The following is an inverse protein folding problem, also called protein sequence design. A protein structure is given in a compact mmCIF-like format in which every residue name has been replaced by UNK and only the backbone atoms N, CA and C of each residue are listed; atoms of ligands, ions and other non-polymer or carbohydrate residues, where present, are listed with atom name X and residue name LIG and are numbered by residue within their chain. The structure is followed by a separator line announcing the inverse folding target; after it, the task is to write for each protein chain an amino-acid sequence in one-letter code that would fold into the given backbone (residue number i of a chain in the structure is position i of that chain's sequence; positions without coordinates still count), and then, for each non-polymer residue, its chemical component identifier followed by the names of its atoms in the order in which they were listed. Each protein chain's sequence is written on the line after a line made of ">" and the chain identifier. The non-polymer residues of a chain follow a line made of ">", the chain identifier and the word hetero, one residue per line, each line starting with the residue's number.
data_IF_088499464700
#
_entry.id   IF_088499464700
#
_cell.length_a   1.000
_cell.length_b   1.000
_cell.length_c   1.000
_cell.angle_alpha   90.00
_cell.angle_beta   90.00
_cell.angle_gamma   90.00
#
_symmetry.space_group_name_H-M   'P 1'
#
loop_
_entity.id
_entity.type
_entity.pdbx_description
1 polymer ?
#
# COMPACT_ATOMS: atom_id res chain seq x y z
N UNK A 1 -61.79 -50.19 3.26
CA UNK A 1 -60.94 -51.71 2.47
C UNK A 1 -59.94 -50.72 1.36
N UNK A 2 -58.59 -50.47 2.13
CA UNK A 2 -58.16 -49.85 3.39
C UNK A 2 -56.65 -49.80 2.87
N UNK A 3 -56.38 -48.42 3.31
CA UNK A 3 -55.03 -47.78 3.12
C UNK A 3 -54.44 -48.96 4.49
N UNK A 4 -53.12 -49.11 4.65
CA UNK A 4 -51.88 -48.80 5.66
C UNK A 4 -50.88 -48.10 5.61
N UNK A 5 -50.22 -47.26 6.49
CA UNK A 5 -49.53 -46.58 6.57
C UNK A 5 -48.12 -47.28 7.22
N UNK A 6 -46.61 -46.67 7.31
CA UNK A 6 -46.09 -47.09 8.09
C UNK A 6 -45.56 -45.62 9.05
N UNK A 7 -45.58 -45.67 10.26
CA UNK A 7 -45.32 -45.59 11.83
C UNK A 7 -44.11 -45.09 11.92
N UNK A 8 -44.11 -43.77 12.48
CA UNK A 8 -42.96 -43.00 12.65
C UNK A 8 -42.76 -43.37 14.37
N UNK A 9 -41.39 -44.20 14.15
CA UNK A 9 -40.97 -44.67 15.44
C UNK A 9 -40.29 -43.59 16.05
N UNK A 10 -41.09 -43.46 17.36
CA UNK A 10 -39.71 -42.56 18.59
C UNK A 10 -39.16 -43.78 19.03
N UNK A 11 -37.73 -43.29 19.71
CA UNK A 11 -36.92 -43.53 20.17
C UNK A 11 -36.27 -42.12 20.80
N UNK A 12 -36.49 -42.01 22.09
CA UNK A 12 -36.09 -42.30 23.38
C UNK A 12 -34.35 -42.11 23.43
N UNK A 13 -33.90 -40.94 23.31
CA UNK A 13 -32.15 -41.37 23.88
C UNK A 13 -32.05 -40.41 24.86
N UNK A 14 -31.18 -41.10 25.92
CA UNK A 14 -30.94 -40.91 27.63
C UNK A 14 -30.70 -39.77 28.09
N UNK A 15 -30.72 -38.95 29.08
CA UNK A 15 -29.84 -37.92 29.25
C UNK A 15 -28.33 -37.94 30.63
N UNK A 16 -27.95 -37.37 29.95
CA UNK A 16 -26.90 -37.38 31.05
C UNK A 16 -26.44 -35.52 31.28
N UNK A 17 -25.96 -36.16 32.44
CA UNK A 17 -26.43 -34.27 33.59
C UNK A 17 -24.83 -33.04 33.32
N UNK A 18 -25.89 -31.79 33.18
CA UNK A 18 -24.92 -30.63 32.93
C UNK A 18 -24.47 -30.67 34.42
N UNK A 19 -22.99 -30.57 33.91
CA UNK A 19 -21.58 -30.03 35.27
C UNK A 19 -22.18 -29.03 36.06
N UNK A 20 -22.17 -29.35 37.15
CA UNK A 20 -21.99 -28.05 38.61
C UNK A 20 -21.30 -27.08 38.23
N UNK A 21 -21.34 -25.90 37.66
CA UNK A 21 -20.57 -24.35 37.79
C UNK A 21 -21.55 -23.45 37.33
N UNK A 22 -23.08 -23.41 38.13
CA UNK A 22 -23.82 -21.90 37.86
C UNK A 22 -24.30 -21.96 39.02
N UNK A 23 -24.24 -22.06 40.15
CA UNK A 23 -24.50 -21.67 41.60
C UNK A 23 -23.95 -21.38 42.77
N UNK A 24 -22.56 -20.27 42.32
CA UNK A 24 -21.81 -19.72 43.07
C UNK A 24 -21.51 -18.37 42.82
N UNK A 25 -22.18 -17.76 41.67
CA UNK A 25 -22.57 -16.46 40.92
C UNK A 25 -23.56 -15.41 41.77
N UNK A 26 -24.20 -16.40 42.64
CA UNK A 26 -25.49 -15.29 42.96
C UNK A 26 -25.85 -15.31 44.74
N UNK A 27 -24.98 -15.54 45.10
CA UNK A 27 -24.73 -15.57 46.81
C UNK A 27 -23.62 -14.58 46.84
N UNK A 28 -23.19 -13.43 46.57
CA UNK A 28 -22.35 -12.93 46.78
C UNK A 28 -22.56 -11.43 46.09
N UNK A 29 -23.82 -11.07 45.90
CA UNK A 29 -24.04 -9.54 45.11
C UNK A 29 -25.59 -9.09 46.50
N UNK A 30 -25.71 -10.19 47.23
CA UNK A 30 -26.80 -9.50 48.49
C UNK A 30 -26.29 -9.21 49.57
N UNK A 31 -25.06 -9.01 49.83
CA UNK A 31 -24.45 -9.11 51.42
C UNK A 31 -23.34 -7.76 51.28
N UNK A 32 -23.42 -6.90 50.58
CA UNK A 32 -22.59 -5.62 50.49
C UNK A 32 -23.55 -4.38 50.48
N UNK A 33 -24.70 -4.76 50.23
CA UNK A 33 -25.41 -3.55 50.30
C UNK A 33 -26.48 -2.99 51.42
N UNK A 34 -26.30 -3.35 52.51
CA UNK A 34 -26.44 -3.17 53.83
C UNK A 34 -25.70 -2.51 55.13
N UNK A 35 -24.02 -2.56 54.68
CA UNK A 35 -23.83 -1.73 55.28
C UNK A 35 -22.78 -0.11 54.92
N UNK A 36 -23.29 0.08 54.04
CA UNK A 36 -23.01 2.08 53.55
C UNK A 36 -23.85 2.73 53.71
N UNK A 37 -25.41 2.42 54.47
CA UNK A 37 -26.45 3.46 54.13
C UNK A 37 -26.57 3.80 55.73
N UNK A 38 -25.46 3.15 57.07
CA UNK A 38 -25.86 3.60 58.08
C UNK A 38 -24.50 4.81 58.25
N UNK A 39 -23.30 4.59 57.85
CA UNK A 39 -22.33 5.34 57.66
C UNK A 39 -22.89 7.09 57.01
N UNK A 40 -23.29 6.81 56.29
CA UNK A 40 -23.59 8.21 55.59
C UNK A 40 -24.72 9.48 56.23
N UNK A 41 -25.21 8.81 57.22
CA UNK A 41 -25.90 9.71 58.34
C UNK A 41 -25.45 10.16 59.19
N UNK A 42 -24.24 9.48 59.74
CA UNK A 42 -23.69 9.89 61.18
C UNK A 42 -22.44 11.08 60.02
N UNK A 43 -21.98 11.37 59.35
CA UNK A 43 -21.32 12.07 58.26
C UNK A 43 -22.09 13.66 57.86
N UNK A 44 -23.43 13.46 57.72
CA UNK A 44 -24.38 14.78 57.20
C UNK A 44 -24.63 14.87 58.92
N UNK A 45 -24.96 14.60 59.99
CA UNK A 45 -25.45 15.19 61.27
C UNK A 45 -24.25 16.14 61.96
N UNK A 46 -22.71 15.46 61.44
CA UNK A 46 -21.71 16.35 61.80
C UNK A 46 -21.45 17.63 61.26
N UNK A 47 -22.18 17.73 59.71
CA UNK A 47 -21.40 19.05 58.74
C UNK A 47 -22.87 19.93 59.35
N UNK A 48 -23.95 19.69 59.86
CA UNK A 48 -25.10 20.45 60.18
C UNK A 48 -24.35 20.89 61.66
N UNK A 49 -23.92 20.67 62.37
CA UNK A 49 -23.49 21.48 63.61
C UNK A 49 -22.26 22.40 63.17
N UNK A 50 -21.44 22.51 62.30
CA UNK A 50 -20.29 23.15 62.33
C UNK A 50 -20.71 24.80 61.74
N UNK A 51 -22.09 25.35 61.51
CA UNK A 51 -22.29 26.52 60.60
C UNK A 51 -23.27 27.11 61.50
N UNK A 52 -23.26 27.42 63.05
CA UNK A 52 -24.09 28.21 63.95
C UNK A 52 -23.19 29.15 64.55
N UNK A 53 -21.88 28.99 64.51
CA UNK A 53 -21.45 30.46 64.77
C UNK A 53 -20.18 31.51 64.25
N UNK A 54 -20.52 32.74 63.84
CA UNK A 54 -19.82 33.65 63.29
C UNK A 54 -21.06 34.61 62.59
N UNK A 55 -21.49 34.83 63.26
CA UNK A 55 -22.33 36.40 62.66
C UNK A 55 -21.84 37.27 63.87
N UNK A 56 -20.97 38.18 63.65
CA UNK A 56 -20.44 39.14 63.84
C UNK A 56 -19.08 39.76 62.81
N UNK A 57 -18.91 40.47 62.66
CA UNK A 57 -18.29 41.91 61.90
C UNK A 57 -18.39 41.75 60.71
N UNK A 58 -19.12 42.66 60.24
CA UNK A 58 -18.74 43.41 59.05
C UNK A 58 -17.45 44.35 59.57
N UNK A 59 -16.52 44.66 58.45
CA UNK A 59 -15.99 45.32 57.71
C UNK A 59 -14.96 45.12 56.42
N UNK A 60 -15.43 45.96 55.72
CA UNK A 60 -14.77 46.52 54.48
C UNK A 60 -13.41 45.18 53.58
N UNK A 61 -13.59 45.57 52.22
CA UNK A 61 -13.16 44.94 51.23
C UNK A 61 -14.31 44.23 50.19
N UNK A 62 -14.45 45.08 49.09
CA UNK A 62 -14.95 44.24 48.15
C UNK A 62 -14.28 43.89 47.20
N UNK A 63 -14.25 42.21 47.14
CA UNK A 63 -13.14 40.92 47.18
C UNK A 63 -13.74 40.76 46.05
N UNK A 64 -14.30 40.60 44.30
CA UNK A 64 -14.48 40.87 43.27
C UNK A 64 -14.47 38.67 42.94
N UNK A 65 -13.20 38.38 43.59
CA UNK A 65 -13.42 36.99 43.52
C UNK A 65 -14.67 35.96 44.95
N UNK A 66 -14.78 36.14 45.73
CA UNK A 66 -16.07 35.84 46.40
C UNK A 66 -17.52 35.37 45.57
N UNK A 67 -17.69 36.19 44.61
CA UNK A 67 -19.27 36.49 43.66
C UNK A 67 -19.16 35.32 42.61
N UNK A 68 -17.79 35.21 42.60
CA UNK A 68 -17.83 34.04 41.33
C UNK A 68 -17.58 32.74 41.87
N UNK A 69 -17.19 32.50 43.29
CA UNK A 69 -17.10 31.05 43.80
C UNK A 69 -18.66 31.13 44.12
N UNK A 70 -19.42 31.98 44.77
CA UNK A 70 -20.72 31.86 45.22
C UNK A 70 -21.99 31.39 43.99
N UNK A 71 -21.56 31.93 42.72
CA UNK A 71 -22.32 32.07 41.56
C UNK A 71 -21.92 30.27 41.11
N UNK A 72 -20.94 30.35 41.32
CA UNK A 72 -20.62 28.29 41.20
C UNK A 72 -21.18 27.27 41.99
N UNK A 73 -20.92 27.58 43.18
CA UNK A 73 -22.28 27.16 44.41
C UNK A 73 -23.17 26.93 44.23
N UNK A 74 -24.04 28.29 43.91
CA UNK A 74 -25.39 28.16 43.90
C UNK A 74 -26.09 27.15 42.59
N UNK A 75 -24.92 27.60 41.05
CA UNK A 75 -25.16 26.77 40.21
C UNK A 75 -25.61 24.87 40.27
N UNK A 76 -24.32 24.86 41.29
CA UNK A 76 -23.75 23.64 41.44
C UNK A 76 -25.14 23.10 42.46
N UNK A 77 -25.61 23.60 43.74
CA UNK A 77 -27.05 23.51 44.28
C UNK A 77 -28.11 23.11 43.33
N UNK A 78 -28.52 24.39 42.66
CA UNK A 78 -29.77 24.53 41.41
C UNK A 78 -29.20 23.00 40.42
N UNK A 79 -28.02 22.45 40.19
CA UNK A 79 -27.99 21.08 39.11
C UNK A 79 -28.25 20.27 40.15
N UNK A 80 -27.96 19.69 41.44
CA UNK A 80 -28.21 19.29 42.04
C UNK A 80 -29.70 19.07 42.77
N UNK A 81 -30.29 20.01 42.87
CA UNK A 81 -31.73 20.13 42.93
C UNK A 81 -32.54 19.74 41.82
N UNK A 82 -32.42 19.99 40.54
CA UNK A 82 -33.07 19.70 39.33
C UNK A 82 -32.85 18.18 39.07
N UNK A 83 -31.64 17.59 39.33
CA UNK A 83 -31.35 16.35 38.93
C UNK A 83 -31.89 15.40 40.38
N UNK A 84 -32.40 16.56 42.15
CA UNK A 84 -33.10 15.15 42.93
C UNK A 84 -34.52 14.97 42.65
N UNK A 85 -35.24 16.10 41.47
CA UNK A 85 -36.50 15.98 40.76
C UNK A 85 -36.72 15.35 39.41
N UNK A 86 -35.73 15.02 38.84
CA UNK A 86 -35.31 14.09 37.67
C UNK A 86 -35.83 13.10 37.97
N UNK A 87 -36.93 12.51 37.05
CA UNK A 87 -37.43 11.06 36.82
C UNK A 87 -36.04 10.01 36.87
N UNK A 88 -36.90 8.81 36.89
CA UNK A 88 -35.88 7.59 37.18
C UNK A 88 -34.71 7.63 36.12
N UNK A 89 -36.19 7.68 34.49
CA UNK A 89 -35.83 7.23 33.42
C UNK A 89 -34.72 8.41 32.67
N UNK A 90 -34.62 9.80 33.18
CA UNK A 90 -33.77 10.83 32.45
C UNK A 90 -32.68 10.56 33.70
N UNK A 91 -32.43 10.23 34.73
CA UNK A 91 -31.23 9.99 35.61
C UNK A 91 -30.32 8.80 35.04
N UNK A 92 -30.92 7.34 34.69
CA UNK A 92 -30.27 6.48 33.60
C UNK A 92 -30.05 6.75 32.47
N UNK A 93 -30.54 7.78 31.61
CA UNK A 93 -30.35 8.29 30.05
C UNK A 93 -28.51 9.57 30.55
N UNK A 94 -28.78 10.37 31.49
CA UNK A 94 -27.47 11.25 31.74
C UNK A 94 -26.49 10.29 31.92
N UNK A 95 -27.13 9.17 33.37
CA UNK A 95 -25.51 8.45 33.59
C UNK A 95 -24.92 7.57 32.60
N UNK A 96 -26.02 7.39 31.70
CA UNK A 96 -25.23 6.48 30.35
C UNK A 96 -24.69 7.54 29.19
N UNK A 97 -25.17 8.62 29.34
CA UNK A 97 -24.21 9.63 28.26
C UNK A 97 -22.86 9.97 29.61
N UNK A 98 -22.94 10.23 30.49
CA UNK A 98 -21.92 10.29 31.38
C UNK A 98 -20.38 9.48 31.34
N UNK A 99 -21.42 8.36 31.18
CA UNK A 99 -20.49 7.07 31.02
C UNK A 99 -19.78 6.67 30.06
N UNK A 100 -20.31 7.00 28.97
CA UNK A 100 -20.23 7.23 27.59
C UNK A 100 -19.12 8.38 27.23
N UNK A 101 -18.98 9.61 27.33
CA UNK A 101 -18.34 10.17 27.35
C UNK A 101 -17.36 10.11 28.02
N UNK A 102 -17.06 9.48 29.41
CA UNK A 102 -16.28 9.14 29.95
C UNK A 102 -14.92 8.25 29.68
N UNK A 103 -15.57 6.87 28.94
CA UNK A 103 -15.36 5.98 27.86
C UNK A 103 -14.23 6.65 27.05
N UNK A 104 -14.89 7.44 26.18
CA UNK A 104 -14.71 8.46 25.12
C UNK A 104 -13.10 8.76 25.33
N UNK A 105 -13.44 9.42 26.22
CA UNK A 105 -12.21 10.68 26.58
C UNK A 105 -10.92 9.95 27.04
N UNK A 106 -10.99 8.50 27.63
CA UNK A 106 -10.02 7.59 28.35
C UNK A 106 -9.51 6.98 26.54
N UNK A 107 -10.45 6.53 25.77
CA UNK A 107 -9.78 6.06 24.42
C UNK A 107 -9.26 7.03 23.69
N UNK A 108 -9.41 7.86 23.93
CA UNK A 108 -8.81 9.31 23.35
C UNK A 108 -7.39 9.27 23.96
N UNK A 109 -7.27 9.14 25.24
CA UNK A 109 -5.66 9.85 26.05
C UNK A 109 -4.93 7.89 25.95
N UNK A 110 -5.37 6.93 25.54
CA UNK A 110 -5.01 5.62 25.37
C UNK A 110 -4.22 5.92 23.73
N UNK A 111 -5.23 6.28 22.61
CA UNK A 111 -4.61 6.55 21.67
C UNK A 111 -3.46 7.58 21.46
N UNK A 112 -3.60 9.20 22.35
CA UNK A 112 -2.27 9.58 21.98
C UNK A 112 -0.87 9.27 22.49
N UNK A 113 -1.43 7.93 23.31
CA UNK A 113 0.00 7.76 24.38
C UNK A 113 -0.07 6.88 23.49
N UNK A 114 -0.72 6.15 22.79
CA UNK A 114 0.09 4.44 22.05
C UNK A 114 0.86 5.30 20.87
N UNK A 115 0.03 6.41 20.34
CA UNK A 115 0.85 7.28 18.80
C UNK A 115 1.78 7.70 19.39
N UNK A 116 2.23 8.36 20.19
CA UNK A 116 3.45 9.16 21.24
C UNK A 116 4.84 7.80 21.21
N UNK A 117 4.34 6.52 21.73
CA UNK A 117 4.97 5.54 21.58
C UNK A 117 5.78 5.12 20.22
N UNK A 118 4.84 5.00 19.47
CA UNK A 118 4.97 4.85 17.80
C UNK A 118 5.96 5.90 17.34
N UNK A 119 5.59 6.90 17.24
CA UNK A 119 6.56 7.89 16.84
C UNK A 119 7.84 7.82 17.68
N UNK A 120 8.04 7.15 18.99
CA UNK A 120 9.29 7.47 19.65
C UNK A 120 10.60 6.38 18.89
N UNK A 121 9.75 4.98 18.81
CA UNK A 121 10.15 3.82 17.61
C UNK A 121 10.26 4.16 16.30
N UNK A 122 9.52 4.75 15.87
CA UNK A 122 9.52 5.03 14.24
C UNK A 122 10.99 5.93 14.28
N UNK A 123 11.15 6.76 15.30
CA UNK A 123 12.53 8.02 15.13
C UNK A 123 14.10 6.76 15.19
N UNK A 124 13.86 6.22 16.82
CA UNK A 124 14.95 4.91 17.14
C UNK A 124 15.11 3.93 15.80
N UNK A 125 14.55 3.32 14.90
CA UNK A 125 14.47 2.70 13.50
C UNK A 125 15.00 3.63 12.69
N UNK A 126 14.97 4.76 12.71
CA UNK A 126 15.40 5.52 11.57
C UNK A 126 16.71 5.78 11.74
N UNK A 127 16.95 6.53 13.57
CA UNK A 127 18.40 6.45 13.03
C UNK A 127 18.94 5.24 13.44
N UNK A 128 18.82 3.99 13.42
CA UNK A 128 19.69 3.27 13.04
C UNK A 128 19.79 1.96 11.63
N UNK A 129 19.04 2.75 11.03
CA UNK A 129 19.06 2.79 9.37
C UNK A 129 19.84 3.84 8.94
N UNK A 130 19.78 5.11 9.38
CA UNK A 130 21.49 5.92 8.97
C UNK A 130 22.39 5.43 9.67
N UNK A 131 22.45 4.85 10.61
CA UNK A 131 24.11 3.78 11.06
C UNK A 131 24.20 2.82 9.84
N UNK A 132 23.26 1.93 9.88
CA UNK A 132 23.45 0.71 8.98
C UNK A 132 23.86 1.56 7.15
N UNK A 133 23.16 2.70 7.06
CA UNK A 133 23.45 2.85 5.58
C UNK A 133 24.68 3.35 5.83
N UNK A 134 25.28 4.42 6.72
CA UNK A 134 26.79 5.09 6.63
C UNK A 134 27.44 3.90 6.35
N UNK A 135 27.52 2.90 7.57
CA UNK A 135 28.67 1.47 7.53
C UNK A 135 28.41 0.96 6.05
N UNK A 136 27.28 0.82 5.39
CA UNK A 136 27.46 0.30 4.43
C UNK A 136 28.24 1.02 2.68
N UNK A 137 27.88 2.14 3.02
CA UNK A 137 28.85 3.12 2.21
C UNK A 137 30.26 3.67 2.02
N UNK A 138 30.75 3.28 3.76
CA UNK A 138 32.22 3.19 3.59
C UNK A 138 32.71 2.16 3.27
N UNK A 139 32.02 0.56 3.61
CA UNK A 139 32.31 -0.71 3.11
C UNK A 139 32.52 -0.51 1.29
N UNK A 140 31.82 0.23 0.69
CA UNK A 140 31.91 0.36 -0.46
C UNK A 140 32.75 1.05 -1.30
N UNK A 141 33.43 2.24 -0.57
CA UNK A 141 34.30 3.19 -0.53
C UNK A 141 35.31 2.30 -0.65
N UNK A 142 35.82 1.63 0.37
CA UNK A 142 36.75 0.50 0.73
C UNK A 142 37.19 -0.05 -0.45
N UNK A 143 35.76 -0.94 -0.82
CA UNK A 143 35.84 -1.83 -1.93
C UNK A 143 36.44 -1.13 -2.98
N UNK A 144 35.79 -0.35 -3.46
CA UNK A 144 35.68 0.47 -4.45
C UNK A 144 37.81 0.93 -4.55
N UNK A 145 38.07 1.13 -3.76
CA UNK A 145 39.68 2.00 -3.14
C UNK A 145 40.15 0.61 -3.32
N UNK A 146 40.32 -0.57 -2.86
CA UNK A 146 40.66 -1.77 -3.03
C UNK A 146 40.93 -2.71 -4.33
N UNK A 147 40.02 -1.95 -5.04
CA UNK A 147 39.37 -2.31 -6.60
C UNK A 147 40.31 -1.27 -7.43
N UNK A 148 40.71 -0.12 -7.15
CA UNK A 148 41.56 0.78 -8.14
C UNK A 148 42.85 0.86 -7.77
N UNK A 149 43.20 0.43 -6.42
CA UNK A 149 44.96 -0.23 -6.11
C UNK A 149 45.17 -1.83 -7.00
N UNK A 150 44.30 -2.96 -7.00
CA UNK A 150 44.74 -3.45 -7.86
C UNK A 150 44.71 -3.84 -9.14
N UNK A 151 43.55 -2.81 -10.18
CA UNK A 151 44.03 -2.37 -11.38
C UNK A 151 45.16 -1.76 -11.58
N UNK A 152 45.64 -0.95 -10.71
CA UNK A 152 46.59 -0.44 -10.55
C UNK A 152 48.36 -1.01 -10.61
N UNK A 153 47.85 -2.05 -10.09
CA UNK A 153 49.13 -3.32 -9.67
C UNK A 153 49.07 -3.95 -11.10
N UNK A 154 47.76 -4.36 -11.68
CA UNK A 154 47.67 -4.74 -13.04
C UNK A 154 48.22 -4.47 -14.22
N UNK A 155 48.12 -2.84 -13.84
CA UNK A 155 48.73 -1.95 -15.22
C UNK A 155 50.13 -2.00 -15.09
N UNK A 156 50.31 -1.91 -13.74
CA UNK A 156 52.08 -1.95 -13.93
C UNK A 156 52.96 -2.98 -13.99
N UNK A 157 52.07 -4.63 -13.81
CA UNK A 157 52.62 -5.84 -14.11
C UNK A 157 52.49 -6.11 -15.61
N UNK A 158 51.49 -5.24 -16.57
CA UNK A 158 51.63 -5.10 -18.14
C UNK A 158 52.39 -4.11 -19.03
N UNK A 159 53.25 -4.74 -19.61
CA UNK A 159 54.58 -4.04 -20.28
C UNK A 159 53.52 -4.15 -21.67
N UNK A 160 52.83 -3.05 -21.90
CA UNK A 160 52.42 -3.12 -22.98
C UNK A 160 53.17 -1.24 -23.47
N UNK A 161 54.00 -1.52 -24.22
CA UNK A 161 54.77 -0.38 -24.72
C UNK A 161 54.00 0.37 -25.91
N UNK A 162 53.36 1.41 -25.21
CA UNK A 162 52.71 2.09 -25.85
C UNK A 162 53.89 3.24 -26.75
N UNK A 163 53.68 3.48 -27.58
CA UNK A 163 54.56 4.51 -28.86
C UNK A 163 54.07 5.93 -28.87
N UNK A 164 54.39 7.11 -28.32
CA UNK A 164 54.00 8.37 -28.41
C UNK A 164 53.48 8.82 -29.73
N UNK A 165 52.67 9.73 -29.40
CA UNK A 165 51.83 10.22 -30.93
C UNK A 165 52.47 11.58 -31.17
N UNK A 166 52.94 11.82 -32.97
CA UNK A 166 53.77 12.73 -33.37
C UNK A 166 52.69 14.16 -33.15
N UNK A 167 52.96 15.21 -32.85
CA UNK A 167 52.64 16.51 -32.65
C UNK A 167 53.13 17.41 -33.66
N UNK A 168 51.97 18.04 -34.19
CA UNK A 168 51.90 18.86 -35.50
C UNK A 168 53.37 20.64 -35.12
N UNK A 169 53.43 20.39 -33.82
CA UNK A 169 55.16 21.60 -33.53
C UNK A 169 56.52 20.60 -33.78
N UNK A 170 56.57 19.53 -34.36
CA UNK A 170 57.62 19.16 -34.92
C UNK A 170 57.94 19.55 -36.21
N UNK A 171 57.04 19.15 -36.85
CA UNK A 171 57.01 19.75 -38.86
C UNK A 171 56.94 20.93 -38.62
N UNK A 172 57.03 21.78 -37.97
CA UNK A 172 56.88 23.41 -37.87
C UNK A 172 58.94 23.62 -38.21
N UNK A 173 59.61 23.26 -38.07
CA UNK A 173 61.14 23.58 -37.54
C UNK A 173 61.67 22.93 -38.98
N UNK A 174 60.87 22.00 -40.19
CA UNK A 174 61.30 22.09 -41.09
C UNK A 174 61.87 23.09 -42.18
N UNK A 175 60.90 24.16 -42.18
CA UNK A 175 60.85 25.00 -43.24
C UNK A 175 61.25 26.57 -42.46
N UNK A 176 62.84 26.74 -42.90
CA UNK A 176 63.09 27.87 -42.65
C UNK A 176 62.74 28.96 -43.81
N UNK A 177 61.85 30.14 -43.65
CA UNK A 177 62.00 31.69 -44.29
C UNK A 177 61.43 32.44 -43.59
N UNK A 178 61.92 33.31 -43.54
CA UNK A 178 62.07 35.10 -42.54
C UNK A 178 60.41 35.40 -42.77
N UNK A 179 59.66 35.78 -42.21
CA UNK A 179 58.42 36.91 -42.57
C UNK A 179 58.41 38.09 -41.78
N UNK A 180 59.05 38.92 -41.98
CA UNK A 180 59.22 40.67 -41.39
C UNK A 180 57.94 40.65 -40.79
N UNK A 181 57.96 41.22 -39.59
CA UNK A 181 56.96 41.99 -38.73
C UNK A 181 56.37 43.13 -39.06
N UNK A 182 56.68 44.08 -40.52
CA UNK A 182 56.56 44.94 -41.31
C UNK A 182 55.88 44.59 -42.23
N UNK A 183 55.13 43.47 -42.50
CA UNK A 183 54.22 43.04 -43.63
C UNK A 183 53.13 42.62 -42.51
N UNK A 184 53.08 42.32 -41.63
CA UNK A 184 51.47 42.17 -40.71
C UNK A 184 50.77 43.22 -40.40
N UNK A 185 51.37 44.75 -40.40
CA UNK A 185 51.42 46.57 -39.93
C UNK A 185 50.81 46.79 -41.26
N UNK A 186 51.26 46.17 -42.55
CA UNK A 186 50.58 46.93 -43.53
C UNK A 186 49.22 46.32 -43.75
N UNK A 187 49.28 45.05 -44.22
CA UNK A 187 47.54 44.18 -44.35
C UNK A 187 47.00 44.49 -42.85
N UNK A 188 47.40 44.95 -41.61
CA UNK A 188 45.90 45.56 -41.35
C UNK A 188 45.70 46.90 -41.33
N UNK A 189 46.39 47.55 -42.25
CA UNK A 189 45.97 49.54 -42.20
C UNK A 189 45.02 49.28 -43.40
N UNK A 190 45.37 48.45 -44.48
CA UNK A 190 44.46 48.09 -45.53
C UNK A 190 43.00 47.65 -45.08
N UNK A 191 43.01 46.81 -44.29
CA UNK A 191 41.44 46.32 -43.62
C UNK A 191 40.89 47.10 -43.07
N UNK A 192 41.33 48.33 -42.37
CA UNK A 192 40.80 49.17 -41.44
C UNK A 192 40.34 50.30 -42.57
N UNK A 193 40.48 50.69 -43.43
CA UNK A 193 40.75 51.47 -44.38
C UNK A 193 39.32 51.31 -45.78
N UNK A 194 39.10 50.14 -45.81
CA UNK A 194 37.96 49.89 -46.21
C UNK A 194 36.58 49.32 -45.66
N UNK A 195 36.56 49.69 -44.26
CA UNK A 195 35.52 49.52 -43.55
C UNK A 195 34.66 51.10 -43.92
N UNK A 196 35.50 51.96 -43.93
CA UNK A 196 34.83 53.28 -43.63
C UNK A 196 34.21 53.97 -44.53
N UNK A 197 34.46 53.42 -46.06
CA UNK A 197 33.87 53.70 -47.49
C UNK A 197 32.89 53.22 -48.27
N UNK A 198 32.39 52.62 -47.72
CA UNK A 198 31.00 51.35 -48.43
C UNK A 198 29.86 51.26 -47.53
N UNK A 199 29.78 52.63 -46.56
CA UNK A 199 28.63 52.63 -45.66
C UNK A 199 27.20 53.54 -46.51
N UNK A 200 27.38 53.59 -47.62
CA UNK A 200 25.87 54.23 -48.34
C UNK A 200 26.00 53.00 -49.69
N UNK A 201 24.55 52.78 -50.07
CA UNK A 201 24.31 52.01 -51.21
C UNK A 201 24.34 50.75 -51.62
N UNK A 202 23.88 49.74 -50.37
CA UNK A 202 23.37 48.89 -51.65
C UNK A 202 22.26 47.42 -50.43
N UNK A 203 21.60 48.55 -49.46
CA UNK A 203 20.48 47.57 -48.88
C UNK A 203 19.47 47.47 -49.56
N UNK A 204 19.34 46.34 -50.75
CA UNK A 204 17.98 45.83 -51.34
C UNK A 204 18.39 44.74 -52.15
N UNK A 205 19.17 44.03 -52.19
CA UNK A 205 19.62 42.71 -52.87
C UNK A 205 19.97 41.50 -52.29
N UNK A 206 20.20 41.48 -50.88
CA UNK A 206 20.76 40.40 -50.50
C UNK A 206 19.72 39.72 -48.90
N UNK A 207 18.25 40.70 -49.19
CA UNK A 207 17.41 40.36 -47.61
C UNK A 207 17.04 39.24 -47.50
N UNK A 208 16.66 38.54 -49.15
CA UNK A 208 16.55 36.99 -49.03
C UNK A 208 16.99 36.05 -48.76
N UNK A 209 18.94 36.21 -48.48
CA UNK A 209 19.64 35.19 -48.17
C UNK A 209 19.81 35.67 -46.72
N UNK A 210 19.47 36.61 -45.98
CA UNK A 210 19.25 37.29 -44.52
C UNK A 210 17.69 36.09 -44.12
N UNK A 211 16.94 36.05 -44.96
CA UNK A 211 15.94 35.66 -44.20
C UNK A 211 15.65 34.32 -44.43
N UNK A 212 16.30 33.59 -45.33
CA UNK A 212 16.69 32.02 -45.77
C UNK A 212 17.43 31.98 -44.49
N UNK A 213 18.77 32.65 -44.26
CA UNK A 213 19.46 32.11 -43.36
C UNK A 213 19.15 31.83 -41.54
N UNK A 214 18.20 33.11 -41.83
CA UNK A 214 17.27 33.43 -40.59
C UNK A 214 16.33 31.69 -40.10
N UNK A 215 15.96 31.68 -41.36
CA UNK A 215 14.53 30.05 -41.19
C UNK A 215 15.52 29.05 -40.93
N UNK A 216 16.88 28.74 -42.02
CA UNK A 216 17.68 27.71 -41.34
C UNK A 216 17.91 27.55 -39.81
N UNK A 217 18.47 29.12 -39.31
CA UNK A 217 18.60 28.86 -38.07
C UNK A 217 17.52 28.50 -37.11
N UNK A 218 15.99 29.21 -37.32
CA UNK A 218 14.93 28.61 -36.49
C UNK A 218 14.41 27.28 -36.69
N UNK A 219 14.96 26.81 -38.06
CA UNK A 219 14.41 25.29 -38.16
C UNK A 219 16.04 24.60 -37.91
N UNK A 220 17.10 25.02 -37.32
CA UNK A 220 18.06 23.73 -36.80
C UNK A 220 18.01 24.03 -35.60
N UNK A 221 17.22 24.91 -34.84
CA UNK A 221 16.72 25.01 -33.47
C UNK A 221 15.98 24.03 -33.31
N UNK A 222 14.50 23.98 -33.84
CA UNK A 222 13.66 23.16 -33.60
C UNK A 222 13.98 21.90 -33.83
N UNK A 223 14.96 21.14 -34.68
CA UNK A 223 15.78 20.20 -35.19
C UNK A 223 16.36 19.77 -33.88
N UNK A 224 16.85 20.84 -33.50
CA UNK A 224 18.27 20.41 -32.49
C UNK A 224 17.19 19.91 -30.87
N UNK A 225 16.41 20.98 -30.63
CA UNK A 225 15.34 20.77 -29.69
C UNK A 225 14.64 19.74 -29.75
N UNK A 226 13.60 19.05 -30.94
CA UNK A 226 13.09 18.14 -31.24
C UNK A 226 14.56 16.51 -30.94
N UNK A 227 15.24 16.78 -31.27
CA UNK A 227 16.58 15.95 -30.99
C UNK A 227 17.00 16.05 -29.38
N UNK A 228 17.11 16.88 -29.18
CA UNK A 228 17.19 16.92 -27.26
C UNK A 228 16.33 16.53 -26.64
N UNK A 229 14.74 17.09 -26.89
CA UNK A 229 14.20 16.32 -26.09
C UNK A 229 13.46 14.69 -26.72
N UNK A 230 13.87 13.93 -27.93
CA UNK A 230 13.93 12.97 -27.93
C UNK A 230 15.33 11.89 -27.32
N UNK A 231 16.26 12.46 -27.08
CA UNK A 231 17.17 11.89 -26.39
C UNK A 231 17.13 12.31 -24.88
N UNK A 232 16.71 13.34 -24.44
CA UNK A 232 16.32 13.68 -22.78
C UNK A 232 14.69 12.96 -22.31
N UNK A 233 14.26 12.46 -23.68
CA UNK A 233 13.00 11.75 -23.06
C UNK A 233 13.04 10.91 -24.15
N UNK A 234 13.67 9.64 -23.90
CA UNK A 234 13.17 8.14 -24.77
C UNK A 234 11.88 7.42 -24.62
N UNK A 235 11.03 8.03 -25.81
CA UNK A 235 10.24 7.31 -26.32
C UNK A 235 10.32 5.61 -25.53
N UNK A 236 10.03 4.88 -24.86
CA UNK A 236 10.25 3.47 -24.14
C UNK A 236 9.60 2.66 -25.14
N UNK A 237 10.33 2.54 -26.50
CA UNK A 237 9.63 1.69 -27.77
C UNK A 237 10.78 1.01 -27.92
N UNK A 238 11.64 0.45 -27.45
CA UNK A 238 13.03 -0.76 -27.75
C UNK A 238 13.46 -1.49 -26.27
N UNK A 239 12.95 -2.32 -26.46
CA UNK A 239 13.38 -3.56 -25.26
C UNK A 239 14.59 -3.66 -25.19
N UNK A 240 15.43 -2.64 -24.45
CA UNK A 240 16.47 -3.71 -23.63
C UNK A 240 16.32 -4.83 -23.28
N UNK A 241 16.32 -6.17 -23.74
CA UNK A 241 15.75 -7.44 -22.88
C UNK A 241 17.52 -7.21 -21.87
N UNK A 242 17.04 -6.96 -20.91
CA UNK A 242 17.61 -7.43 -19.62
C UNK A 242 16.75 -8.74 -19.20
N UNK A 243 17.63 -10.21 -20.02
CA UNK A 243 16.69 -11.24 -19.50
C UNK A 243 16.67 -11.01 -18.04
N UNK A 244 15.98 -10.77 -17.40
CA UNK A 244 15.61 -10.92 -16.42
C UNK A 244 14.76 -12.22 -15.97
N UNK A 245 15.41 -13.34 -15.26
CA UNK A 245 14.57 -14.39 -15.14
C UNK A 245 14.03 -14.40 -13.88
N UNK A 246 12.95 -13.72 -13.72
CA UNK A 246 11.91 -13.77 -13.37
C UNK A 246 11.61 -15.85 -13.05
N UNK A 247 11.05 -15.98 -12.16
CA UNK A 247 10.88 -17.09 -11.87
C UNK A 247 9.44 -17.56 -12.73
N UNK A 248 9.48 -19.17 -13.26
CA UNK A 248 7.95 -19.44 -14.13
C UNK A 248 6.86 -19.37 -13.69
N UNK A 249 6.07 -18.66 -14.18
CA UNK A 249 4.81 -18.49 -14.07
C UNK A 249 4.37 -19.69 -13.68
N UNK A 250 3.14 -19.48 -12.61
CA UNK A 250 2.41 -21.04 -12.30
C UNK A 250 1.48 -21.73 -13.64
N UNK A 251 0.75 -21.38 -13.87
CA UNK A 251 0.07 -21.75 -15.22
C UNK A 251 0.91 -20.79 -16.69
N UNK A 252 0.61 -21.11 -17.79
CA UNK A 252 1.09 -20.57 -19.18
C UNK A 252 0.28 -19.44 -18.93
N UNK A 253 0.69 -18.27 -19.40
CA UNK A 253 -0.17 -16.68 -19.62
C UNK A 253 0.81 -16.01 -20.96
N UNK A 254 0.10 -15.84 -21.71
CA UNK A 254 0.08 -15.02 -23.40
C UNK A 254 1.33 -14.03 -23.09
N UNK A 255 1.06 -13.45 -21.50
CA UNK A 255 1.78 -12.03 -21.55
C UNK A 255 1.91 -11.87 -20.13
N UNK A 256 2.90 -11.50 -19.53
CA UNK A 256 3.44 -10.93 -18.38
C UNK A 256 3.59 -9.47 -18.11
N UNK A 257 2.78 -8.49 -17.83
CA UNK A 257 2.71 -7.27 -17.22
C UNK A 257 3.52 -7.31 -15.97
N UNK A 258 4.74 -5.98 -15.68
CA UNK A 258 5.80 -6.28 -14.76
C UNK A 258 4.97 -4.96 -13.90
N UNK A 259 4.44 -5.11 -12.51
CA UNK A 259 4.31 -4.08 -11.75
C UNK A 259 5.41 -3.92 -10.52
N UNK A 260 6.00 -3.13 -10.87
CA UNK A 260 6.82 -2.49 -9.11
C UNK A 260 5.81 -1.76 -8.49
N UNK A 261 5.87 -2.88 -6.99
CA UNK A 261 5.29 -2.00 -6.20
C UNK A 261 5.95 -1.73 -4.76
N UNK A 262 7.09 -1.50 -4.72
CA UNK A 262 7.69 -1.17 -3.54
C UNK A 262 7.54 0.40 -3.13
N UNK A 263 7.14 1.14 -4.29
CA UNK A 263 6.80 2.51 -3.50
C UNK A 263 5.32 2.81 -3.42
N UNK A 264 4.42 1.75 -3.94
CA UNK A 264 3.12 1.57 -3.72
C UNK A 264 2.13 1.76 -2.29
N UNK A 265 1.30 2.79 -2.31
CA UNK A 265 0.24 2.50 -1.19
C UNK A 265 -0.48 1.63 -1.73
N UNK A 266 -1.00 0.84 -0.42
CA UNK A 266 -2.95 0.20 -0.42
C UNK A 266 -3.71 0.36 -1.84
N UNK A 267 -3.74 1.88 -1.90
CA UNK A 267 -4.85 2.65 -2.56
C UNK A 267 -4.23 2.51 -4.15
N UNK A 268 -3.19 2.96 -4.10
CA UNK A 268 -2.54 2.53 -5.58
C UNK A 268 -2.71 1.28 -6.30
N UNK A 269 -1.94 0.57 -5.01
CA UNK A 269 -1.87 -1.32 -5.81
C UNK A 269 -3.13 -1.11 -6.06
N UNK A 270 -4.29 -1.49 -5.17
CA UNK A 270 -5.64 -1.47 -5.57
C UNK A 270 -6.21 -1.06 -6.95
N UNK A 271 -6.19 0.16 -7.01
CA UNK A 271 -5.93 0.34 -8.49
C UNK A 271 -5.14 0.92 -9.47
N UNK A 272 -4.19 -0.26 -9.63
CA UNK A 272 -3.82 -0.53 -10.93
C UNK A 272 -4.25 -2.20 -11.58
N UNK A 273 -4.44 -2.86 -10.10
CA UNK A 273 -4.95 -4.40 -10.19
C UNK A 273 -6.38 -4.12 -11.07
N UNK A 274 -7.18 -3.54 -10.49
CA UNK A 274 -8.56 -2.95 -11.08
C UNK A 274 -8.48 -2.27 -12.51
N UNK A 275 -7.07 -1.68 -12.62
CA UNK A 275 -7.24 -1.24 -14.17
C UNK A 275 -6.81 -2.24 -15.07
N UNK A 276 -6.06 -3.40 -14.81
CA UNK A 276 -5.73 -4.41 -15.08
C UNK A 276 -6.39 -4.99 -15.47
N UNK A 277 -7.84 -5.40 -14.65
CA UNK A 277 -9.10 -6.59 -14.82
C UNK A 277 -9.87 -5.89 -15.81
N UNK A 278 -10.29 -4.40 -15.27
CA UNK A 278 -11.06 -3.39 -16.04
C UNK A 278 -10.90 -3.15 -17.56
N UNK A 279 -9.65 -3.03 -17.82
CA UNK A 279 -9.37 -2.17 -19.26
C UNK A 279 -8.48 -3.43 -20.21
N UNK A 280 -8.58 -4.48 -19.80
CA UNK A 280 -7.91 -5.77 -19.66
C UNK A 280 -8.95 -5.94 -21.76
N UNK A 281 -8.04 -5.22 -22.45
CA UNK A 281 -8.03 -5.25 -24.35
C UNK A 281 -7.23 -6.20 -25.11
N UNK A 282 -7.90 -7.80 -24.67
CA UNK A 282 -7.24 -9.25 -25.51
C UNK A 282 -8.16 -9.87 -26.00
N UNK A 283 -7.74 -11.14 -27.02
CA UNK A 283 -8.59 -12.08 -27.38
C UNK A 283 -9.34 -12.76 -26.61
N UNK A 284 -10.90 -13.12 -26.56
CA UNK A 284 -11.27 -13.82 -25.73
C UNK A 284 -10.12 -15.21 -25.67
N UNK A 285 -10.05 -15.68 -23.93
CA UNK A 285 -9.43 -16.75 -23.72
C UNK A 285 -7.94 -16.67 -23.52
N UNK A 286 -7.30 -15.41 -23.26
CA UNK A 286 -6.21 -14.89 -23.18
C UNK A 286 -5.87 -14.85 -21.60
N UNK A 287 -4.76 -15.04 -21.09
CA UNK A 287 -4.61 -15.02 -19.79
C UNK A 287 -3.12 -14.33 -19.86
N UNK A 288 -3.32 -13.25 -18.66
CA UNK A 288 -2.18 -12.15 -18.86
C UNK A 288 -1.86 -12.25 -17.47
N UNK A 289 -0.45 -12.77 -16.85
CA UNK A 289 0.32 -12.29 -15.43
C UNK A 289 0.66 -10.95 -15.31
N UNK A 290 0.02 -11.06 -13.92
CA UNK A 290 0.56 -9.57 -13.43
C UNK A 290 1.82 -9.91 -12.41
N UNK A 291 2.64 -9.45 -12.84
CA UNK A 291 4.37 -9.64 -12.43
C UNK A 291 4.44 -8.58 -11.50
N UNK A 292 4.08 -8.93 -9.96
CA UNK A 292 4.60 -7.88 -9.49
C UNK A 292 6.31 -8.11 -8.84
N UNK A 293 6.71 -6.90 -8.44
CA UNK A 293 7.90 -6.69 -8.46
C UNK A 293 8.50 -5.75 -7.23
N UNK A 294 9.17 -5.66 -6.35
CA UNK A 294 9.98 -4.70 -5.53
C UNK A 294 10.21 -3.47 -6.24
N UNK A 295 11.10 -3.34 -7.68
CA UNK A 295 11.30 -1.95 -8.13
C UNK A 295 11.50 -3.41 -9.49
N UNK A 296 11.66 -1.92 -10.57
CA UNK A 296 12.09 -2.39 -11.71
C UNK A 296 13.54 -2.63 -11.59
N UNK A 297 13.84 -3.85 -12.59
CA UNK A 297 15.28 -5.02 -12.49
C UNK A 297 15.11 -5.47 -11.17
N UNK A 298 14.48 -5.93 -10.31
CA UNK A 298 14.53 -6.44 -9.42
C UNK A 298 14.58 -8.23 -9.92
N UNK A 299 15.38 -8.97 -9.12
CA UNK A 299 15.79 -10.47 -9.57
C UNK A 299 14.37 -11.28 -8.98
N UNK A 300 13.33 -10.78 -8.28
CA UNK A 300 12.70 -11.70 -6.97
C UNK A 300 11.35 -10.98 -7.47
N UNK A 301 10.47 -12.33 -7.49
CA UNK A 301 8.78 -12.09 -7.22
C UNK A 301 8.73 -11.45 -5.63
N UNK A 302 7.47 -10.92 -5.53
CA UNK A 302 6.48 -10.54 -4.64
C UNK A 302 6.35 -11.60 -4.17
N UNK A 303 6.74 -11.53 -2.63
CA UNK A 303 5.93 -12.54 -1.86
C UNK A 303 4.59 -12.56 -1.61
N UNK A 304 4.13 -13.87 -1.50
CA UNK A 304 2.33 -13.56 -0.88
C UNK A 304 2.11 -12.79 0.33
N UNK A 305 3.35 -12.89 1.38
CA UNK A 305 3.09 -12.22 2.27
C UNK A 305 2.90 -10.88 2.48
N UNK A 306 4.36 -10.36 1.55
CA UNK A 306 4.36 -9.10 0.63
C UNK A 306 3.16 -8.27 0.35
N UNK A 307 2.61 -9.00 -0.44
CA UNK A 307 1.41 -8.78 -1.15
C UNK A 307 -0.24 -8.94 -0.25
N UNK A 308 -0.40 -9.45 0.90
CA UNK A 308 -0.97 -9.66 1.11
C UNK A 308 -1.33 -8.20 2.81
N UNK A 309 0.59 -8.31 2.93
CA UNK A 309 0.58 -6.59 4.06
C UNK A 309 0.49 -5.44 3.19
N UNK A 310 0.52 -5.12 1.94
CA UNK A 310 0.85 -4.01 1.05
C UNK A 310 -0.52 -3.74 0.90
N UNK A 311 -1.84 -4.86 1.15
CA UNK A 311 -2.92 -4.81 0.49
C UNK A 311 -3.98 -4.80 2.12
N UNK A 312 -3.37 -4.73 2.74
CA UNK A 312 -4.19 -4.65 4.12
C UNK A 312 -4.86 -5.53 4.35
N UNK A 313 -4.84 -7.15 3.60
CA UNK A 313 -5.55 -8.04 3.70
C UNK A 313 -5.97 -8.46 4.90
N UNK A 314 -6.88 -9.12 5.77
CA UNK A 314 -7.62 -9.57 6.24
C UNK A 314 -7.43 -10.91 6.75
N UNK A 315 -6.44 -12.05 5.89
CA UNK A 315 -6.03 -12.77 5.50
C UNK A 315 -5.64 -13.46 7.28
N UNK A 316 -6.42 -14.74 7.62
CA UNK A 316 -6.49 -15.09 8.65
C UNK A 316 -4.79 -15.50 9.17
N UNK A 317 -3.84 -15.02 10.22
CA UNK A 317 -2.32 -15.71 10.15
C UNK A 317 -2.25 -17.01 9.92
N UNK A 318 -2.93 -17.96 10.23
CA UNK A 318 -3.20 -19.38 10.06
C UNK A 318 -2.76 -19.82 8.69
N UNK A 319 -3.42 -19.06 7.46
CA UNK A 319 -3.92 -19.16 6.31
C UNK A 319 -2.37 -19.02 5.87
N UNK A 320 -1.74 -17.67 6.06
CA UNK A 320 -0.55 -16.55 5.42
C UNK A 320 0.71 -17.66 6.03
N UNK A 321 0.61 -18.75 7.46
CA UNK A 321 1.94 -19.57 7.70
C UNK A 321 1.85 -20.93 6.79
N UNK A 322 0.70 -20.83 6.25
CA UNK A 322 0.59 -22.76 5.84
C UNK A 322 0.16 -22.06 3.92
N UNK A 323 0.71 -21.48 3.82
CA UNK A 323 0.75 -21.26 2.23
C UNK A 323 2.33 -20.87 1.58
N UNK A 324 2.71 -21.52 0.74
CA UNK A 324 4.04 -20.85 0.05
C UNK A 324 4.41 -19.54 -0.55
N UNK A 325 5.45 -19.09 0.00
CA UNK A 325 5.34 -17.57 -0.75
C UNK A 325 4.92 -17.59 -1.96
N UNK A 326 5.51 -18.43 -3.00
CA UNK A 326 4.68 -18.00 -4.17
C UNK A 326 3.29 -18.11 -4.25
N UNK A 327 3.36 -17.23 -5.50
CA UNK A 327 1.76 -16.79 -6.03
C UNK A 327 1.52 -16.62 -7.20
N UNK A 328 0.62 -16.45 -8.11
CA UNK A 328 0.56 -15.57 -9.48
C UNK A 328 -0.92 -15.17 -9.16
N UNK A 329 -0.69 -14.09 -9.53
CA UNK A 329 -1.96 -12.88 -10.00
C UNK A 329 -2.19 -12.80 -11.29
N UNK A 330 -2.89 -12.89 -12.35
CA UNK A 330 -3.54 -13.40 -13.40
C UNK A 330 -4.96 -12.10 -13.67
N UNK A 331 -4.76 -12.10 -15.01
CA UNK A 331 -6.46 -11.73 -15.53
C UNK A 331 -6.76 -12.40 -16.66
N UNK A 332 -7.85 -12.70 -16.82
CA UNK A 332 -8.18 -13.60 -18.19
C UNK A 332 -9.59 -12.76 -19.00
N UNK A 333 -9.43 -12.98 -19.91
CA UNK A 333 -10.20 -12.46 -21.47
C UNK A 333 -11.33 -12.75 -21.19
N UNK A 334 -12.23 -12.47 -20.70
CA UNK A 334 -13.76 -13.36 -20.50
C UNK A 334 -14.44 -12.79 -21.32
N UNK A 335 -16.14 -12.75 -21.64
CA UNK A 335 -17.70 -12.03 -21.46
C UNK A 335 -17.38 -10.87 -20.50
N UNK A 336 -16.88 -11.09 -19.00
CA UNK A 336 -16.57 -10.50 -18.67
C UNK A 336 -15.34 -10.67 -18.22
N UNK A 337 -14.06 -9.71 -18.05
CA UNK A 337 -12.65 -10.25 -17.77
C UNK A 337 -13.14 -10.15 -16.31
N UNK A 338 -12.30 -11.12 -15.74
CA UNK A 338 -11.59 -11.69 -14.38
C UNK A 338 -10.27 -11.72 -14.27
N UNK A 339 -9.85 -10.84 -12.95
CA UNK A 339 -8.88 -11.49 -12.26
C UNK A 339 -8.80 -13.00 -11.44
N UNK A 340 -7.97 -13.15 -11.44
CA UNK A 340 -7.76 -14.84 -10.67
C UNK A 340 -6.09 -14.81 -9.28
N UNK A 341 -6.37 -15.46 -8.74
CA UNK A 341 -5.31 -15.73 -7.76
C UNK A 341 -4.96 -17.33 -7.98
N UNK A 342 -3.62 -17.90 -7.85
CA UNK A 342 -3.24 -19.14 -7.98
C UNK A 342 -2.65 -19.36 -7.04
N UNK A 343 -2.02 -20.32 -5.54
CA UNK A 343 -1.47 -19.93 -4.38
C UNK A 343 -1.19 -21.52 -4.56
N UNK A 344 -0.27 -22.07 -3.75
CA UNK A 344 0.26 -23.31 -3.43
C UNK A 344 0.02 -23.38 -1.82
N UNK A 345 -0.71 -24.43 -1.23
CA UNK A 345 -0.33 -25.08 0.30
C UNK A 345 0.50 -25.62 0.28
N UNK A 346 1.16 -25.43 1.72
CA UNK A 346 2.09 -26.35 2.14
C UNK A 346 1.13 -27.52 3.05
N UNK A 347 0.38 -27.18 4.28
CA UNK A 347 -0.95 -28.04 4.67
C UNK A 347 -1.75 -27.81 4.15
N UNK A 348 -2.77 -28.83 3.16
CA UNK A 348 -4.03 -28.62 2.89
C UNK A 348 -5.36 -27.94 4.12
N UNK A 349 -5.27 -28.63 5.22
CA UNK A 349 -6.30 -29.14 6.01
C UNK A 349 -6.11 -27.47 6.87
N UNK A 350 -4.96 -26.97 7.16
CA UNK A 350 -4.98 -25.83 7.99
C UNK A 350 -4.83 -24.56 6.93
N UNK A 351 -4.86 -25.07 5.59
CA UNK A 351 -4.73 -23.98 4.55
C UNK A 351 -6.70 -23.95 4.19
N UNK A 352 -7.25 -25.03 4.47
CA UNK A 352 -9.16 -25.26 3.75
C UNK A 352 -9.13 -24.24 5.30
N UNK A 353 -9.09 -24.70 6.81
CA UNK A 353 -9.43 -24.10 7.64
C UNK A 353 -9.59 -22.93 7.64
N UNK A 354 -8.28 -22.16 7.23
CA UNK A 354 -8.04 -21.11 7.01
C UNK A 354 -8.61 -19.84 5.97
N UNK A 355 -9.34 -20.86 4.84
CA UNK A 355 -10.01 -20.20 4.05
C UNK A 355 -11.39 -20.19 4.61
N UNK A 356 -11.46 -21.32 5.53
CA UNK A 356 -12.98 -20.89 5.79
C UNK A 356 -13.20 -19.97 6.76
N UNK A 357 -12.17 -19.62 7.55
CA UNK A 357 -11.79 -18.11 8.68
C UNK A 357 -12.03 -17.14 8.11
N UNK A 358 -11.46 -16.64 6.39
CA UNK A 358 -10.93 -15.77 6.06
C UNK A 358 -12.21 -15.21 5.29
N UNK A 359 -13.61 -16.12 5.03
CA UNK A 359 -14.35 -16.44 4.24
C UNK A 359 -15.60 -14.95 4.44
N UNK A 360 -15.44 -14.35 5.60
CA UNK A 360 -16.59 -13.39 6.19
C UNK A 360 -15.74 -11.82 5.92
N UNK A 361 -14.58 -11.96 5.61
CA UNK A 361 -13.57 -10.92 5.16
C UNK A 361 -13.68 -10.66 3.29
N UNK A 362 -13.43 -12.10 2.81
CA UNK A 362 -12.93 -12.37 2.13
C UNK A 362 -13.70 -11.86 0.10
N UNK A 363 -14.83 -11.54 0.55
CA UNK A 363 -15.04 -10.30 -0.37
C UNK A 363 -14.62 -9.19 -0.36
N UNK A 364 -14.81 -8.42 0.79
CA UNK A 364 -14.13 -7.01 1.00
C UNK A 364 -12.71 -6.97 0.41
N UNK A 365 -12.00 -8.07 0.64
CA UNK A 365 -10.64 -8.09 0.45
C UNK A 365 -10.26 -8.02 -0.71
N UNK A 366 -10.41 -9.04 -1.38
CA UNK A 366 -10.44 -9.93 -2.49
C UNK A 366 -11.22 -9.24 -4.06
N UNK A 367 -12.52 -9.03 -4.07
CA UNK A 367 -13.65 -8.61 -4.82
C UNK A 367 -13.13 -7.84 -5.86
N UNK A 368 -12.51 -6.41 -5.23
CA UNK A 368 -12.41 -5.53 -5.89
C UNK A 368 -11.05 -5.80 -6.73
N UNK A 369 -10.30 -6.06 -6.10
CA UNK A 369 -9.02 -6.21 -7.06
C UNK A 369 -9.31 -7.40 -8.11
N UNK A 370 -9.97 -8.17 -7.98
CA UNK A 370 -10.53 -9.72 -8.94
C UNK A 370 -11.51 -9.19 -9.72
N UNK A 371 -12.51 -8.29 -9.42
CA UNK A 371 -13.15 -8.29 -10.90
C UNK A 371 -13.60 -6.94 -11.34
N UNK A 372 -12.30 -5.91 -11.02
CA UNK A 372 -12.51 -4.36 -11.29
C UNK A 372 -13.29 -3.66 -11.01
N UNK A 373 -14.30 -3.89 -10.07
CA UNK A 373 -15.50 -3.32 -9.47
C UNK A 373 -15.10 -3.59 -8.01
N UNK A 374 -16.18 -2.36 -7.50
CA UNK A 374 -16.72 -2.71 -6.42
C UNK A 374 -17.50 -3.18 -5.45
N UNK A 375 -17.40 -4.10 -4.73
CA UNK A 375 -18.81 -4.91 -3.77
C UNK A 375 -19.63 -4.09 -3.69
N UNK A 376 -20.77 -4.34 -3.90
CA UNK A 376 -22.07 -4.16 -3.44
C UNK A 376 -22.26 -4.63 -2.08
N UNK A 377 -22.97 -3.61 -1.19
CA UNK A 377 -23.11 -4.05 0.45
C UNK A 377 -23.50 -5.63 0.50
N UNK A 378 -24.63 -5.51 -0.32
CA UNK A 378 -25.59 -6.96 -0.59
C UNK A 378 -24.50 -8.25 -0.31
N UNK A 379 -23.20 -8.30 -1.37
CA UNK A 379 -22.62 -8.94 -1.12
C UNK A 379 -21.61 -9.51 -0.25
N UNK A 380 -21.17 -8.64 0.42
CA UNK A 380 -20.35 -8.44 1.63
C UNK A 380 -21.08 -9.66 2.55
N UNK A 381 -22.76 -9.42 2.81
CA UNK A 381 -23.31 -10.29 4.10
C UNK A 381 -23.67 -11.24 3.47
N UNK A 382 -23.83 -11.89 2.06
CA UNK A 382 -24.11 -13.12 1.14
C UNK A 382 -23.81 -14.53 1.77
N UNK A 383 -24.41 -15.28 2.53
CA UNK A 383 -24.01 -16.88 2.73
C UNK A 383 -22.75 -17.51 1.40
N UNK A 384 -21.82 -17.67 2.21
CA UNK A 384 -21.11 -18.84 1.35
C UNK A 384 -21.38 -20.28 1.31
N UNK A 385 -21.63 -20.62 -0.08
CA UNK A 385 -22.07 -22.23 -0.12
C UNK A 385 -21.34 -22.79 -1.08
N UNK A 386 -21.51 -24.41 -0.72
CA UNK A 386 -20.70 -25.42 -1.51
C UNK A 386 -21.43 -25.78 -3.39
N UNK A 387 -20.47 -25.76 -3.63
CA UNK A 387 -20.93 -25.95 -5.03
C UNK A 387 -19.97 -27.05 -5.71
N UNK A 388 -20.11 -27.81 -6.58
CA UNK A 388 -19.04 -28.32 -7.96
C UNK A 388 -18.87 -28.09 -8.88
N UNK A 389 -17.88 -27.66 -9.36
CA UNK A 389 -17.71 -27.15 -10.57
C UNK A 389 -16.84 -27.59 -11.36
N UNK A 390 -16.94 -28.48 -12.79
CA UNK A 390 -15.50 -29.34 -13.59
C UNK A 390 -15.09 -30.50 -12.39
N UNK A 391 -16.03 -30.90 -11.78
CA UNK A 391 -15.87 -31.84 -10.62
C UNK A 391 -14.86 -31.71 -9.60
N UNK A 392 -14.82 -30.23 -9.41
CA UNK A 392 -13.97 -29.67 -8.49
C UNK A 392 -15.02 -29.23 -7.06
N UNK A 393 -14.51 -29.78 -5.54
CA UNK A 393 -15.91 -28.37 -4.98
C UNK A 393 -14.85 -27.36 -5.17
N UNK A 394 -15.92 -26.18 -4.53
CA UNK A 394 -15.59 -25.21 -5.10
C UNK A 394 -16.52 -24.53 -3.89
N UNK A 395 -15.92 -23.42 -3.25
CA UNK A 395 -17.05 -22.05 -2.03
C UNK A 395 -17.17 -21.67 -2.92
N UNK A 396 -18.29 -20.74 -3.03
CA UNK A 396 -18.93 -19.39 -3.84
C UNK A 396 -19.92 -18.91 -3.11
N UNK A 397 -19.96 -17.38 -3.39
CA UNK A 397 -20.82 -16.37 -2.78
C UNK A 397 -21.40 -15.78 -4.36
N UNK A 398 -22.82 -15.63 -3.74
CA UNK A 398 -23.80 -15.37 -5.12
C UNK A 398 -24.15 -13.56 -4.97
N UNK A 399 -23.93 -13.05 -5.99
CA UNK A 399 -24.97 -11.57 -6.21
C UNK A 399 -26.69 -11.70 -6.00
N UNK A 400 -26.64 -10.58 -5.92
CA UNK A 400 -28.50 -10.18 -5.63
C UNK A 400 -29.04 -10.74 -6.98
N UNK A 401 -28.34 -11.12 -8.08
CA UNK A 401 -29.22 -11.71 -8.87
C UNK A 401 -28.94 -13.36 -8.93
N UNK A 402 -28.44 -13.82 -8.09
CA UNK A 402 -27.68 -15.21 -8.25
C UNK A 402 -26.79 -15.99 -9.02
N UNK A 403 -26.15 -14.92 -9.48
CA UNK A 403 -24.81 -15.12 -10.35
C UNK A 403 -23.69 -15.41 -9.45
N UNK A 404 -22.74 -16.52 -9.66
CA UNK A 404 -21.45 -16.27 -8.94
C UNK A 404 -20.44 -15.34 -8.92
N UNK A 405 -20.23 -14.73 -7.70
CA UNK A 405 -19.41 -13.08 -7.74
C UNK A 405 -18.19 -12.86 -7.36
N UNK A 406 -17.75 -14.25 -6.01
CA UNK A 406 -16.61 -14.77 -5.75
C UNK A 406 -16.57 -16.23 -5.34
N UNK A 407 -15.42 -17.10 -5.84
CA UNK A 407 -15.17 -18.38 -6.02
C UNK A 407 -14.05 -18.61 -5.59
N UNK A 408 -13.93 -19.84 -4.48
CA UNK A 408 -12.18 -20.68 -4.79
C UNK A 408 -12.66 -22.11 -4.53
N UNK A 409 -12.04 -22.35 -4.94
CA UNK A 409 -11.32 -23.91 -4.97
C UNK A 409 -10.17 -24.49 -4.58
N UNK A 410 -9.60 -25.51 -3.75
CA UNK A 410 -8.92 -26.79 -3.82
C UNK A 410 -8.74 -27.59 -5.03
N UNK A 411 -8.27 -27.01 -5.88
CA UNK A 411 -7.79 -28.27 -7.51
C UNK A 411 -7.23 -29.29 -6.56
N UNK A 412 -6.16 -29.16 -6.12
CA UNK A 412 -5.81 -30.47 -5.23
C UNK A 412 -5.11 -29.83 -4.24
N UNK A 413 -4.55 -30.46 -3.61
CA UNK A 413 -3.59 -30.30 -2.02
C UNK A 413 -2.96 -29.59 -2.35
N UNK A 414 -2.11 -29.02 -3.21
CA UNK A 414 -1.23 -28.09 -3.53
C UNK A 414 -1.61 -26.91 -4.28
N UNK A 415 -2.91 -26.89 -4.92
CA UNK A 415 -3.31 -25.77 -5.80
C UNK A 415 -4.59 -25.59 -5.15
N UNK A 416 -4.60 -24.08 -4.95
CA UNK A 416 -5.62 -23.52 -4.19
C UNK A 416 -5.91 -22.42 -5.29
N UNK A 417 -7.10 -21.97 -5.78
CA UNK A 417 -7.65 -21.00 -7.17
C UNK A 417 -8.32 -20.09 -6.41
N UNK A 418 -8.70 -18.50 -6.48
CA UNK A 418 -9.75 -17.82 -5.92
C UNK A 418 -10.36 -16.96 -7.25
N UNK A 419 -11.08 -16.52 -7.82
CA UNK A 419 -11.58 -16.06 -8.81
C UNK A 419 -13.12 -15.24 -9.10
N UNK A 420 -13.59 -14.52 -9.94
CA UNK A 420 -15.02 -14.06 -9.33
C UNK A 420 -16.00 -14.93 -10.82
N UNK A 421 -15.35 -15.33 -11.50
CA UNK A 421 -15.85 -15.93 -12.98
C UNK A 421 -15.35 -17.80 -13.34
N UNK A 422 -16.66 -18.82 -13.10
CA UNK A 422 -16.85 -19.81 -13.50
C UNK A 422 -15.85 -19.90 -14.70
N UNK A 423 -16.23 -19.29 -15.66
CA UNK A 423 -15.32 -19.06 -17.40
C UNK A 423 -13.86 -19.22 -16.85
N UNK A 424 -13.29 -18.15 -15.78
CA UNK A 424 -11.54 -17.83 -15.43
C UNK A 424 -11.63 -19.17 -14.46
N UNK A 425 -12.25 -19.50 -13.66
CA UNK A 425 -12.11 -21.10 -13.17
C UNK A 425 -12.06 -22.24 -13.89
N UNK A 426 -13.06 -22.48 -14.86
CA UNK A 426 -12.47 -23.49 -15.66
C UNK A 426 -11.30 -23.40 -17.11
N UNK A 427 -11.13 -22.36 -17.24
CA UNK A 427 -9.82 -21.89 -18.35
C UNK A 427 -8.73 -22.17 -17.46
N UNK A 428 -8.25 -21.55 -15.55
CA UNK A 428 -7.33 -22.32 -15.19
C UNK A 428 -6.89 -23.59 -14.90
N UNK A 429 -8.20 -24.28 -14.76
CA UNK A 429 -8.08 -25.92 -14.54
C UNK A 429 -8.02 -26.48 -15.97
N UNK A 430 -8.67 -26.18 -17.13
CA UNK A 430 -7.58 -26.53 -17.96
C UNK A 430 -6.08 -26.40 -18.45
N UNK A 431 -5.57 -24.83 -18.16
CA UNK A 431 -4.35 -24.65 -17.78
C UNK A 431 -3.36 -25.07 -17.38
N UNK A 432 -4.04 -25.79 -15.74
CA UNK A 432 -3.32 -26.64 -15.02
C UNK A 432 -2.88 -28.25 -14.73
N UNK A 433 -3.96 -28.85 -16.28
CA UNK A 433 -3.76 -29.80 -16.65
C UNK A 433 -3.64 -30.44 -18.10
N UNK A 434 -3.30 -29.35 -18.64
CA UNK A 434 -2.30 -29.14 -20.47
C UNK A 434 -1.18 -29.00 -19.76
N UNK A 435 -0.12 -29.93 -20.64
CA UNK A 435 0.80 -29.51 -20.81
C UNK A 435 1.64 -28.37 -20.97
N UNK A 436 2.59 -27.83 -20.33
CA UNK A 436 3.38 -26.78 -21.10
C UNK A 436 3.42 -26.57 -22.35
N UNK A 437 3.25 -26.05 -23.38
CA UNK A 437 3.89 -25.69 -24.87
C UNK A 437 5.39 -25.46 -24.97
N UNK A 438 6.33 -26.41 -25.07
CA UNK A 438 7.37 -25.75 -25.14
C UNK A 438 7.87 -24.68 -26.05
N UNK A 439 8.94 -23.97 -24.95
CA UNK A 439 9.31 -22.66 -25.13
C UNK A 439 9.90 -22.33 -26.15
N UNK A 440 9.69 -21.94 -27.69
CA UNK A 440 10.25 -21.96 -28.22
C UNK A 440 11.42 -20.81 -28.67
#
# INVERSE_FOLDING_TARGET
>A
MDKPGPQSGQQSAAATPPTTNTLAARAIASHVMEGDAHRREEELSELLHSNTTSQDQLEDGTDKNSLGNFSILIAKQRQMAESAMEGEERRKERALTDASARTAAEAEKRARDESARLAKTAEEREREMRRITGEARERQQEALVKKNATVAELINNSSIAVRPVRTLKEDMKGAGKDLSIVSMAIKEDEHRRRKTAVATQEAKKNSMFAVVSTILIVAGIAVGAYFFYSLSFPDSTGPETVTQTYGEAMIFAEKSNIVPIGLLSDTQLIAILRNEVGNLNAPLSTVEEVLMVERVGAESRVTLARFVAILRLRTPEILVRNLESGFMYGVHSAPTNAGFLIITPQAYDRAFAGMLAWEPFLVRDLYSILSGRSPEASLESSPWSDTVIRNVNARIVRDGSGRVALLYAFFNQNTLIITTSEDTFTEILTRLTTPRPPTR
#
